data_IF_948546309744
#
_entry.id   IF_948546309744
#
_cell.length_a   1.000
_cell.length_b   1.000
_cell.length_c   1.000
_cell.angle_alpha   90.00
_cell.angle_beta   90.00
_cell.angle_gamma   90.00
#
_symmetry.space_group_name_H-M   'P 1'
#
loop_
_entity.id
_entity.type
_entity.pdbx_description
1 polymer ?
#
# COMPACT_ATOMS: atom_id res chain seq x y z
N UNK A 1 -56.71 3.33 -16.34
CA UNK A 1 -57.04 2.38 -15.55
C UNK A 1 -56.45 1.13 -16.31
N UNK A 2 -55.60 0.16 -16.14
CA UNK A 2 -54.49 -0.31 -15.15
C UNK A 2 -53.01 -0.51 -15.91
N UNK A 3 -51.82 0.27 -15.04
CA UNK A 3 -51.76 -0.66 -13.70
C UNK A 3 -50.89 -2.11 -14.01
N UNK A 4 -49.11 -1.41 -14.56
CA UNK A 4 -48.18 -2.36 -15.11
C UNK A 4 -47.44 -3.35 -13.66
N UNK A 5 -48.09 -4.00 -13.09
CA UNK A 5 -47.33 -4.66 -12.02
C UNK A 5 -45.79 -5.61 -12.49
N UNK A 6 -45.24 -5.25 -11.43
CA UNK A 6 -44.00 -5.99 -10.78
C UNK A 6 -44.23 -6.99 -10.68
N UNK A 7 -43.88 -8.59 -10.75
CA UNK A 7 -43.79 -9.44 -10.92
C UNK A 7 -43.16 -9.94 -9.43
N UNK A 8 -43.09 -9.90 -8.65
CA UNK A 8 -42.51 -10.30 -7.39
C UNK A 8 -42.00 -11.86 -7.22
N UNK A 9 -40.82 -12.43 -7.18
CA UNK A 9 -40.31 -13.72 -7.31
C UNK A 9 -41.24 -14.09 -5.52
N UNK A 10 -42.00 -15.73 -6.32
CA UNK A 10 -42.61 -16.45 -5.39
C UNK A 10 -41.68 -16.96 -3.95
N UNK A 11 -42.36 -16.52 -2.80
CA UNK A 11 -41.77 -17.28 -1.32
C UNK A 11 -41.73 -18.47 -1.41
N UNK A 12 -40.58 -19.18 -1.51
CA UNK A 12 -40.33 -20.60 -1.58
C UNK A 12 -39.05 -21.26 -2.29
N UNK A 13 -38.37 -20.14 -3.13
CA UNK A 13 -37.24 -20.10 -3.83
C UNK A 13 -35.95 -20.59 -3.13
N UNK A 14 -35.80 -20.03 -2.13
CA UNK A 14 -34.59 -19.95 -0.84
C UNK A 14 -33.95 -21.20 -0.19
N UNK A 15 -35.37 -22.22 -0.13
CA UNK A 15 -34.85 -23.32 0.86
C UNK A 15 -33.76 -24.38 0.14
N UNK A 16 -33.46 -24.26 -0.84
CA UNK A 16 -32.22 -25.09 -1.95
C UNK A 16 -30.86 -24.58 -1.60
N UNK A 17 -30.47 -23.74 -0.63
CA UNK A 17 -29.67 -22.95 -0.69
C UNK A 17 -28.82 -23.47 0.56
N UNK A 18 -28.06 -24.45 0.88
CA UNK A 18 -27.51 -25.20 1.68
C UNK A 18 -26.82 -24.29 2.52
N UNK A 19 -26.67 -24.47 4.37
CA UNK A 19 -25.94 -23.00 4.58
C UNK A 19 -24.50 -23.68 4.02
N UNK A 20 -24.20 -21.90 3.94
CA UNK A 20 -22.36 -22.45 4.13
C UNK A 20 -22.13 -22.56 5.59
N UNK A 21 -20.89 -23.79 5.44
CA UNK A 21 -20.32 -24.03 7.01
C UNK A 21 -19.77 -23.03 7.57
N UNK A 22 -19.65 -22.75 8.95
CA UNK A 22 -18.74 -21.31 8.88
C UNK A 22 -17.29 -21.31 8.75
N UNK A 23 -16.76 -22.98 8.87
CA UNK A 23 -15.77 -23.49 9.88
C UNK A 23 -14.09 -23.65 8.13
N UNK A 24 -14.36 -23.23 7.16
CA UNK A 24 -13.59 -23.42 6.01
C UNK A 24 -12.86 -22.31 5.72
N UNK A 25 -13.16 -21.36 6.23
CA UNK A 25 -12.40 -19.85 5.69
C UNK A 25 -12.16 -18.83 7.17
N UNK A 26 -11.38 -19.24 7.83
CA UNK A 26 -10.00 -18.90 8.78
C UNK A 26 -8.79 -18.20 7.62
N UNK A 27 -9.41 -16.97 6.78
CA UNK A 27 -8.27 -16.39 6.15
C UNK A 27 -6.79 -17.28 7.31
N UNK A 28 -5.76 -17.73 6.30
CA UNK A 28 -4.14 -17.67 7.27
C UNK A 28 -4.14 -16.03 7.73
N UNK A 29 -4.23 -16.01 8.81
CA UNK A 29 -3.69 -14.07 9.10
C UNK A 29 -1.96 -14.27 8.30
N UNK A 30 -2.34 -13.27 7.09
CA UNK A 30 -1.40 -13.15 6.76
C UNK A 30 -0.72 -12.70 7.23
N UNK A 31 1.01 -14.23 7.07
CA UNK A 31 2.03 -13.81 8.15
C UNK A 31 2.64 -12.49 7.30
N UNK A 32 3.32 -11.77 8.00
CA UNK A 32 3.58 -10.41 7.36
C UNK A 32 5.44 -10.31 6.90
N UNK A 33 5.12 -11.80 7.09
CA UNK A 33 6.86 -11.73 6.59
C UNK A 33 6.56 -12.56 5.22
N UNK A 34 6.59 -11.40 4.39
CA UNK A 34 6.44 -11.26 2.59
C UNK A 34 7.25 -10.80 2.46
N UNK A 35 8.67 -10.88 3.10
CA UNK A 35 10.23 -10.67 1.96
C UNK A 35 10.56 -11.86 0.90
N UNK A 36 10.38 -12.83 1.81
CA UNK A 36 11.10 -14.25 1.33
C UNK A 36 10.19 -15.37 0.56
N UNK A 37 9.48 -15.54 1.05
CA UNK A 37 8.74 -16.32 -0.14
C UNK A 37 8.17 -15.67 -1.36
N UNK A 38 8.09 -14.59 -1.84
CA UNK A 38 7.67 -13.96 -2.99
C UNK A 38 8.35 -14.03 -3.61
N UNK A 39 9.53 -13.97 -3.77
CA UNK A 39 10.77 -13.90 -4.85
C UNK A 39 10.36 -15.38 -5.52
N UNK A 40 10.48 -16.38 -5.01
CA UNK A 40 10.65 -17.93 -5.26
C UNK A 40 9.22 -18.18 -6.07
N UNK A 41 8.41 -17.78 -5.80
CA UNK A 41 6.95 -17.51 -6.81
C UNK A 41 7.14 -16.85 -8.33
N UNK A 42 7.64 -15.78 -8.28
CA UNK A 42 7.67 -14.93 -8.97
C UNK A 42 8.51 -15.69 -10.25
N UNK A 43 9.50 -16.35 -10.04
CA UNK A 43 10.50 -16.86 -10.82
C UNK A 43 10.16 -18.37 -11.93
N UNK A 44 9.14 -19.15 -11.20
CA UNK A 44 8.24 -19.81 -11.72
C UNK A 44 7.39 -19.63 -12.63
N UNK A 45 6.41 -18.41 -11.99
CA UNK A 45 4.88 -18.47 -13.24
C UNK A 45 5.31 -17.16 -13.70
N UNK A 46 4.82 -16.82 -14.80
CA UNK A 46 4.68 -15.98 -15.81
C UNK A 46 3.54 -15.00 -14.88
N UNK A 47 3.17 -14.37 -13.35
CA UNK A 47 2.40 -13.69 -13.16
C UNK A 47 2.71 -12.29 -13.59
N UNK A 48 1.54 -12.02 -14.65
CA UNK A 48 1.43 -10.49 -15.08
C UNK A 48 1.43 -9.68 -13.47
N UNK A 49 2.47 -8.30 -14.12
CA UNK A 49 1.90 -7.55 -12.40
C UNK A 49 1.54 -7.43 -12.41
N UNK A 50 1.59 -8.53 -10.56
CA UNK A 50 0.64 -8.57 -9.64
C UNK A 50 0.02 -7.12 -9.29
N UNK A 51 -1.29 -7.00 -8.67
CA UNK A 51 -2.06 -6.01 -8.08
C UNK A 51 -1.29 -5.45 -7.45
N UNK A 52 -0.56 -6.33 -6.64
CA UNK A 52 0.50 -6.07 -4.81
C UNK A 52 1.67 -5.28 -5.68
N UNK A 53 2.28 -5.52 -6.76
CA UNK A 53 3.55 -5.01 -7.23
C UNK A 53 3.81 -3.34 -7.43
N UNK A 54 2.07 -2.60 -6.97
CA UNK A 54 1.13 -1.77 -7.80
C UNK A 54 1.26 -1.13 -5.99
N UNK A 55 0.92 -2.03 -4.90
CA UNK A 55 0.40 -1.31 -3.86
C UNK A 55 1.05 -0.59 -3.31
N UNK A 56 0.39 0.20 -2.52
CA UNK A 56 0.65 1.75 -1.43
C UNK A 56 2.13 0.81 -0.39
N UNK A 57 2.01 -0.24 0.08
CA UNK A 57 2.64 -0.58 1.06
C UNK A 57 3.84 -1.64 0.31
N UNK A 58 3.52 -2.00 -0.83
CA UNK A 58 5.35 -1.89 -1.66
C UNK A 58 6.09 -0.88 -1.91
N UNK A 59 5.15 -0.10 -2.33
CA UNK A 59 6.06 1.51 -3.13
C UNK A 59 6.28 2.28 -1.65
N UNK A 60 5.88 2.14 -0.46
CA UNK A 60 6.59 2.66 0.90
C UNK A 60 7.28 2.42 1.41
N UNK A 61 7.39 0.57 1.36
CA UNK A 61 9.25 0.35 1.66
C UNK A 61 9.84 0.50 0.70
N UNK A 62 9.99 0.71 -0.70
CA UNK A 62 10.84 1.53 -1.79
C UNK A 62 11.39 1.98 -1.26
N UNK A 63 10.62 3.30 -0.87
CA UNK A 63 10.36 4.48 -0.99
C UNK A 63 11.25 4.54 0.58
N UNK A 64 11.30 3.72 2.11
CA UNK A 64 12.17 3.55 2.72
C UNK A 64 13.57 3.55 2.61
N UNK A 65 13.23 2.45 1.45
CA UNK A 65 14.91 2.02 0.97
C UNK A 65 15.96 3.21 0.91
N UNK A 66 15.10 4.09 0.06
CA UNK A 66 15.89 5.41 -0.78
C UNK A 66 15.98 6.54 0.51
N UNK A 67 15.01 6.36 1.48
CA UNK A 67 15.48 7.42 2.60
C UNK A 67 16.19 7.37 3.13
N UNK A 68 16.78 5.67 3.12
CA UNK A 68 17.97 5.44 4.43
C UNK A 68 18.96 5.55 3.45
N UNK A 69 19.43 5.65 2.02
CA UNK A 69 20.55 5.68 1.35
C UNK A 69 20.65 7.35 1.05
N UNK A 70 20.07 7.98 0.96
CA UNK A 70 19.67 9.06 0.96
C UNK A 70 20.54 9.90 1.90
N UNK A 71 21.81 11.09 1.44
CA UNK A 71 22.06 12.32 2.53
C UNK A 71 21.54 12.69 2.86
N UNK A 72 21.58 13.06 4.24
CA UNK A 72 20.59 14.26 5.31
C UNK A 72 19.06 13.14 5.51
N UNK A 73 18.95 12.50 4.85
CA UNK A 73 17.08 11.69 4.40
C UNK A 73 16.29 12.87 3.40
N UNK A 74 17.45 13.52 2.51
CA UNK A 74 16.41 14.68 1.77
C UNK A 74 16.17 13.68 0.69
N UNK A 75 15.09 13.93 0.03
CA UNK A 75 14.60 12.98 -1.25
C UNK A 75 14.31 14.31 -2.52
N UNK A 76 14.66 14.23 -3.68
CA UNK A 76 14.00 14.58 -5.01
C UNK A 76 12.88 13.96 -4.88
N UNK A 77 11.46 14.41 -5.15
CA UNK A 77 10.29 13.59 -5.60
C UNK A 77 10.17 13.12 -7.37
N UNK A 78 10.72 14.00 -8.17
CA UNK A 78 10.62 13.58 -9.40
C UNK A 78 11.62 11.95 -9.88
N UNK A 79 13.10 12.09 -8.94
CA UNK A 79 13.95 11.18 -8.69
C UNK A 79 13.42 9.91 -8.05
N UNK A 80 12.77 10.13 -7.19
CA UNK A 80 11.93 9.02 -6.11
C UNK A 80 10.76 8.18 -7.48
N UNK A 81 10.15 9.36 -7.92
CA UNK A 81 9.26 8.83 -8.95
C UNK A 81 9.82 7.94 -10.24
N UNK A 82 10.63 8.54 -10.61
CA UNK A 82 11.42 7.78 -11.97
C UNK A 82 12.11 6.30 -10.88
N UNK A 83 12.77 6.15 -10.22
CA UNK A 83 13.44 5.28 -9.43
C UNK A 83 12.35 4.14 -8.90
N UNK A 84 11.08 4.30 -8.21
CA UNK A 84 9.91 3.65 -8.27
C UNK A 84 9.53 3.02 -9.37
N UNK A 85 9.82 4.01 -10.48
CA UNK A 85 8.53 3.89 -12.31
C UNK A 85 7.54 3.79 -12.23
N UNK A 86 6.95 4.83 -10.58
CA UNK A 86 5.52 5.00 -10.74
C UNK A 86 5.47 6.41 -11.60
N UNK A 87 4.21 7.08 -11.96
CA UNK A 87 3.81 8.66 -11.73
C UNK A 87 3.77 9.10 -10.23
N UNK A 88 4.33 10.71 -10.23
CA UNK A 88 4.33 11.38 -9.10
C UNK A 88 2.86 11.34 -8.04
N UNK A 89 2.51 11.16 -8.89
CA UNK A 89 0.68 10.92 -7.48
C UNK A 89 0.73 9.95 -6.88
N UNK A 90 1.38 8.65 -7.19
CA UNK A 90 1.42 7.31 -5.86
C UNK A 90 2.46 8.13 -5.29
N UNK A 91 3.89 9.02 -5.36
CA UNK A 91 4.79 9.49 -4.40
C UNK A 91 3.87 10.57 -3.27
N UNK A 92 2.77 11.30 -3.85
CA UNK A 92 2.18 12.13 -3.31
C UNK A 92 1.49 11.16 -1.93
N UNK A 93 0.93 10.02 -2.33
CA UNK A 93 -0.06 9.12 -1.44
C UNK A 93 0.94 8.37 -0.35
N UNK A 94 1.94 8.37 -0.29
CA UNK A 94 3.00 8.28 0.62
C UNK A 94 3.52 9.48 1.41
N UNK A 95 3.98 10.41 0.55
CA UNK A 95 3.84 11.44 1.59
C UNK A 95 2.92 12.26 2.04
N UNK A 96 1.64 12.31 1.68
CA UNK A 96 0.66 12.72 2.57
C UNK A 96 0.55 12.07 3.47
N UNK A 97 0.39 10.44 3.90
CA UNK A 97 0.49 10.14 5.01
C UNK A 97 1.74 10.33 5.64
N UNK A 98 2.73 10.45 5.66
CA UNK A 98 4.18 10.46 6.58
C UNK A 98 3.95 12.08 6.70
N UNK A 99 3.45 13.02 6.29
CA UNK A 99 3.43 14.59 6.80
C UNK A 99 2.40 14.73 7.53
N UNK A 100 1.07 13.86 7.16
CA UNK A 100 0.39 13.86 8.42
C UNK A 100 0.63 13.25 9.17
N UNK A 101 1.73 12.44 9.69
CA UNK A 101 2.00 11.99 11.09
C UNK A 101 3.52 12.45 11.09
N UNK A 102 3.52 13.77 10.70
CA UNK A 102 4.77 14.81 10.88
C UNK A 102 6.30 14.08 10.86
N UNK A 103 6.71 12.97 10.07
CA UNK A 103 8.03 11.94 9.77
C UNK A 103 8.68 13.03 8.93
N UNK A 104 8.12 13.78 7.95
CA UNK A 104 8.96 14.67 7.19
C UNK A 104 8.47 15.34 6.96
N UNK A 105 9.00 16.75 6.21
CA UNK A 105 8.95 17.78 6.28
C UNK A 105 9.32 18.37 4.52
N UNK A 106 8.93 19.79 4.62
CA UNK A 106 9.12 19.77 2.76
C UNK A 106 10.38 21.06 3.14
N UNK A 107 11.02 20.69 1.56
CA UNK A 107 12.03 21.54 1.68
C UNK A 107 11.82 22.77 0.32
N UNK A 108 11.71 22.16 -0.36
CA UNK A 108 11.06 22.98 -1.65
C UNK A 108 9.57 22.41 -1.96
N UNK A 109 9.51 22.87 -3.54
CA UNK A 109 8.61 22.20 -4.41
C UNK A 109 8.77 20.76 -4.75
N UNK A 110 9.74 20.14 -4.73
CA UNK A 110 10.22 18.32 -5.25
C UNK A 110 11.35 18.01 -4.08
N UNK A 111 11.50 18.70 -3.20
CA UNK A 111 12.44 18.19 -2.05
C UNK A 111 11.82 17.99 -0.35
N UNK A 112 11.75 17.11 -0.14
CA UNK A 112 11.17 16.77 0.93
C UNK A 112 12.59 15.93 1.80
N UNK A 113 12.17 16.23 3.52
CA UNK A 113 13.73 15.60 4.11
C UNK A 113 12.48 14.32 5.48
N UNK A 114 13.48 13.61 5.56
CA UNK A 114 12.81 12.73 6.66
C UNK A 114 13.34 13.37 8.03
N UNK A 115 12.45 13.66 9.11
CA UNK A 115 12.95 13.74 9.96
C UNK A 115 12.24 12.96 10.88
N UNK A 116 13.68 12.10 12.17
CA UNK A 116 13.68 11.49 12.88
C UNK A 116 13.07 12.42 14.03
N UNK A 117 12.00 12.61 14.68
CA UNK A 117 11.97 13.24 16.03
C UNK A 117 12.32 12.34 17.46
N UNK A 118 13.64 12.11 17.89
CA UNK A 118 13.95 11.14 18.83
C UNK A 118 12.68 12.12 20.23
N UNK A 119 12.38 11.57 20.43
CA UNK A 119 11.78 12.12 21.78
C UNK A 119 12.34 12.79 22.76
N UNK A 120 12.74 14.27 22.63
CA UNK A 120 13.35 15.16 23.02
C UNK A 120 15.30 14.40 23.67
N UNK A 121 15.96 14.92 22.90
CA UNK A 121 16.71 15.32 23.84
C UNK A 121 18.23 14.66 22.83
N UNK A 122 18.49 14.45 21.44
CA UNK A 122 19.67 14.25 20.74
C UNK A 122 19.32 14.54 19.16
N UNK A 123 19.75 15.46 18.37
CA UNK A 123 19.62 15.59 17.24
C UNK A 123 20.78 15.17 16.94
N UNK A 124 20.80 13.79 16.10
CA UNK A 124 21.60 13.28 15.42
C UNK A 124 21.17 13.34 13.80
N UNK A 125 21.71 14.71 13.64
CA UNK A 125 22.07 14.64 11.92
C UNK A 125 23.83 13.91 11.69
N UNK A 126 22.98 13.01 10.87
CA UNK A 126 24.39 11.84 10.87
C UNK A 126 24.94 12.77 9.27
N UNK A 127 26.55 12.78 9.93
CA UNK A 127 27.91 13.42 9.21
C UNK A 127 28.22 12.60 7.99
#
# INVERSE_FOLDING_TARGET
MEGGGHKMAAPGQWEHLRPLRPDTLRPPMLNLNLDDDMQFVRRTLKVRRSRFDASLVYLTRKFMDLVKRAPDGVLDLNEVARTLGVRKRRVYDITNVLDGIHLIQKRSKNLIQWVVKLSQGQVLTNQ
#
